data_IF_790043079132
#
_entry.id   IF_790043079132
#
_cell.length_a   1.000
_cell.length_b   1.000
_cell.length_c   1.000
_cell.angle_alpha   90.00
_cell.angle_beta   90.00
_cell.angle_gamma   90.00
#
_symmetry.space_group_name_H-M   'P 1'
#
loop_
_entity.id
_entity.type
_entity.pdbx_description
1 polymer ?
#
# COMPACT_ATOMS: atom_id res chain seq x y z
N UNK A 1 18.34 18.54 -0.96
CA UNK A 1 19.86 17.00 -1.51
C UNK A 1 19.46 15.70 -1.41
N UNK A 2 18.27 15.44 -0.19
CA UNK A 2 17.91 14.05 0.11
C UNK A 2 17.96 13.81 -1.51
N UNK A 3 16.29 14.26 -1.91
CA UNK A 3 15.30 13.99 -3.12
C UNK A 3 16.73 13.90 -4.17
N UNK A 4 17.37 14.40 -4.51
CA UNK A 4 18.68 14.05 -5.68
C UNK A 4 19.23 12.95 -5.18
N UNK A 5 19.51 12.60 -4.20
CA UNK A 5 20.62 11.35 -3.30
C UNK A 5 19.68 10.05 -3.80
N UNK A 6 18.33 10.41 -3.77
CA UNK A 6 17.52 9.11 -3.63
C UNK A 6 17.23 8.69 -5.38
N UNK A 7 17.06 9.88 -6.25
CA UNK A 7 17.30 9.64 -7.41
C UNK A 7 18.14 9.09 -7.67
N UNK A 8 19.07 8.72 -7.60
CA UNK A 8 20.53 8.14 -7.17
C UNK A 8 20.29 6.48 -7.03
N UNK A 9 19.01 6.21 -6.56
CA UNK A 9 19.10 5.02 -6.28
C UNK A 9 17.75 4.06 -7.27
N UNK A 10 17.87 5.02 -8.30
CA UNK A 10 17.01 4.61 -9.45
C UNK A 10 17.39 3.24 -10.68
N UNK A 11 16.56 2.55 -10.59
CA UNK A 11 17.38 1.15 -11.31
C UNK A 11 17.83 1.49 -12.69
N UNK A 12 18.66 1.28 -13.16
CA UNK A 12 19.47 1.90 -14.45
C UNK A 12 18.59 0.89 -15.69
N UNK A 13 18.39 0.98 -16.72
CA UNK A 13 17.57 0.40 -17.52
C UNK A 13 18.53 -0.75 -17.63
N UNK A 14 19.77 -1.17 -17.50
CA UNK A 14 20.71 -2.12 -17.54
C UNK A 14 20.15 -3.60 -16.43
N UNK A 15 19.82 -2.95 -15.59
CA UNK A 15 19.40 -3.74 -14.11
C UNK A 15 18.16 -4.23 -14.01
N UNK A 16 17.51 -3.97 -14.75
CA UNK A 16 16.04 -4.09 -15.40
C UNK A 16 16.16 -5.27 -16.26
N UNK A 17 17.03 -5.23 -17.47
CA UNK A 17 17.47 -6.14 -18.54
C UNK A 17 17.62 -7.48 -17.86
N UNK A 18 18.63 -7.19 -16.73
CA UNK A 18 19.13 -8.14 -16.10
C UNK A 18 17.90 -9.08 -15.05
N UNK A 19 17.35 -8.41 -14.59
CA UNK A 19 15.97 -8.69 -13.80
C UNK A 19 15.21 -9.43 -14.83
N UNK A 20 15.04 -8.99 -15.90
CA UNK A 20 14.10 -9.97 -16.85
C UNK A 20 14.89 -11.02 -17.55
N UNK A 21 15.89 -11.31 -17.70
CA UNK A 21 16.38 -12.14 -18.18
C UNK A 21 16.87 -13.69 -17.32
N UNK A 22 16.94 -13.05 -15.93
CA UNK A 22 16.73 -14.03 -14.46
C UNK A 22 15.45 -15.06 -14.45
N UNK A 23 14.60 -14.59 -15.36
CA UNK A 23 13.42 -15.40 -15.50
C UNK A 23 12.30 -14.93 -13.95
N UNK A 24 12.77 -13.77 -12.93
CA UNK A 24 12.50 -13.82 -12.20
C UNK A 24 12.53 -14.73 -10.60
N UNK A 25 13.61 -15.12 -11.04
CA UNK A 25 14.26 -15.74 -9.91
C UNK A 25 14.78 -15.35 -9.01
N UNK A 26 15.91 -14.12 -9.40
CA UNK A 26 16.16 -13.02 -8.14
C UNK A 26 15.26 -12.74 -7.38
N UNK A 27 13.64 -12.61 -7.33
CA UNK A 27 12.64 -12.58 -6.40
C UNK A 27 12.95 -13.49 -4.71
N UNK A 28 13.26 -14.50 -4.86
CA UNK A 28 13.14 -15.17 -3.77
C UNK A 28 13.95 -14.31 -2.72
N UNK A 29 15.39 -14.10 -2.89
CA UNK A 29 16.25 -13.21 -1.90
C UNK A 29 15.70 -12.07 -1.52
N UNK A 30 14.87 -11.65 -2.25
CA UNK A 30 13.99 -10.23 -1.90
C UNK A 30 14.09 -9.45 -0.39
N UNK A 31 12.91 -10.70 -0.01
CA UNK A 31 12.76 -10.75 1.46
C UNK A 31 13.62 -10.54 2.61
N UNK A 32 14.49 -11.65 2.19
CA UNK A 32 15.72 -11.84 3.23
C UNK A 32 16.90 -10.20 3.03
N UNK A 33 16.91 -9.95 1.99
CA UNK A 33 17.46 -8.61 1.80
C UNK A 33 17.27 -7.44 2.49
N UNK A 34 15.82 -7.49 1.85
CA UNK A 34 15.14 -6.32 3.15
C UNK A 34 15.58 -6.41 4.31
N UNK A 35 14.84 -7.66 4.94
CA UNK A 35 15.12 -7.94 6.29
C UNK A 35 16.90 -7.40 6.74
N UNK A 36 17.49 -7.64 5.98
CA UNK A 36 19.01 -6.95 6.65
C UNK A 36 19.20 -5.34 6.34
N UNK A 37 18.35 -4.88 5.83
CA UNK A 37 18.51 -3.28 5.67
C UNK A 37 18.01 -2.70 6.71
N UNK A 38 15.98 -3.43 6.79
CA UNK A 38 15.65 -3.15 8.15
C UNK A 38 16.29 -3.59 9.46
N UNK A 39 17.05 -4.24 9.91
CA UNK A 39 18.17 -4.62 10.90
C UNK A 39 19.38 -3.34 10.38
N UNK A 40 20.02 -3.35 10.01
CA UNK A 40 20.91 -2.09 9.75
C UNK A 40 20.09 -0.76 9.92
N UNK A 41 18.91 -0.54 9.71
CA UNK A 41 18.32 1.14 10.16
C UNK A 41 17.76 1.24 11.33
N UNK A 42 18.28 -0.43 12.15
CA UNK A 42 17.91 -0.24 13.61
C UNK A 42 16.70 -1.01 14.05
N UNK A 43 16.51 -1.66 12.50
CA UNK A 43 14.33 -2.14 12.95
C UNK A 43 14.97 -3.66 12.79
N UNK A 44 13.94 -4.60 13.94
CA UNK A 44 13.61 -5.95 13.71
C UNK A 44 12.18 -6.00 13.18
N UNK A 45 12.09 -7.13 11.86
CA UNK A 45 10.72 -7.32 11.52
C UNK A 45 10.05 -7.52 12.77
N UNK A 46 9.98 -8.26 13.98
CA UNK A 46 9.18 -7.74 15.00
C UNK A 46 8.78 -6.22 15.52
N UNK A 47 9.40 -5.73 15.50
CA UNK A 47 9.16 -4.41 15.20
C UNK A 47 7.67 -3.55 14.41
N UNK A 48 7.89 -3.98 13.46
CA UNK A 48 6.29 -3.66 12.22
C UNK A 48 5.28 -4.11 13.01
N UNK A 49 5.40 -5.07 14.11
CA UNK A 49 3.77 -5.97 14.65
C UNK A 49 3.49 -4.40 15.03
N UNK A 50 4.28 -3.31 15.87
CA UNK A 50 3.19 -2.11 16.09
C UNK A 50 2.89 -1.31 15.42
N UNK A 51 3.06 -1.38 14.41
CA UNK A 51 2.42 -0.53 13.09
C UNK A 51 0.49 -1.42 13.06
N UNK A 52 0.12 -2.26 13.55
CA UNK A 52 -0.71 -2.97 13.05
C UNK A 52 -1.67 -2.54 11.61
N UNK A 53 -0.35 -3.45 10.66
CA UNK A 53 -0.71 -2.93 9.14
C UNK A 53 -1.80 -3.45 8.85
N UNK A 54 -2.47 -2.98 8.00
CA UNK A 54 -3.34 -2.93 6.64
C UNK A 54 -2.26 -3.73 5.82
N UNK A 55 -2.65 -4.60 5.03
CA UNK A 55 -1.51 -4.89 3.31
C UNK A 55 -2.34 -4.95 2.42
N UNK A 56 -2.47 -3.81 1.59
CA UNK A 56 -3.02 -3.79 0.29
C UNK A 56 -2.52 -3.89 -1.07
N UNK A 57 -2.99 -5.27 -1.71
CA UNK A 57 -2.54 -5.82 -3.04
C UNK A 57 -3.64 -5.63 -4.03
N UNK A 58 -3.63 -5.85 -5.58
CA UNK A 58 -4.30 -6.04 -6.41
C UNK A 58 -4.05 -5.24 -7.41
N UNK A 59 -4.20 -5.59 -8.88
CA UNK A 59 -3.55 -4.90 -10.32
C UNK A 59 -4.74 -3.15 -9.98
N UNK A 60 -5.75 -3.12 -10.15
CA UNK A 60 -6.45 -1.95 -9.99
C UNK A 60 -6.73 -1.33 -8.68
N UNK A 61 -7.44 -0.47 -8.10
CA UNK A 61 -7.94 0.32 -6.97
C UNK A 61 -7.29 0.10 -5.45
N UNK A 62 -5.79 -0.60 -5.62
CA UNK A 62 -5.15 -0.35 -4.43
C UNK A 62 -5.09 0.94 -3.99
N UNK A 63 -4.54 1.89 -4.61
CA UNK A 63 -4.12 3.52 -4.22
C UNK A 63 -5.57 4.05 -4.06
N UNK A 64 -6.69 3.80 -4.42
CA UNK A 64 -8.07 4.14 -4.40
C UNK A 64 -8.62 3.43 -2.63
N UNK A 65 -8.27 2.49 -2.98
CA UNK A 65 -8.82 1.25 -1.60
C UNK A 65 -7.70 2.23 -0.12
N UNK A 66 -6.39 2.19 -0.49
CA UNK A 66 -6.02 2.84 0.91
C UNK A 66 -6.20 4.44 1.19
N UNK A 67 -6.54 4.85 -0.19
CA UNK A 67 -7.42 6.53 0.16
C UNK A 67 -8.30 6.27 1.11
N UNK A 68 -9.79 5.53 0.70
CA UNK A 68 -10.78 4.80 1.27
C UNK A 68 -10.41 4.30 2.89
N UNK A 69 -9.80 3.59 3.18
CA UNK A 69 -9.16 3.35 4.34
C UNK A 69 -8.90 4.23 5.37
N UNK A 70 -7.60 5.34 4.35
CA UNK A 70 -7.19 6.57 4.82
C UNK A 70 -8.78 6.98 5.99
N UNK A 71 -8.92 7.38 4.76
CA UNK A 71 -10.50 8.35 5.24
C UNK A 71 -11.35 8.03 6.28
N UNK A 72 -11.74 6.85 6.14
CA UNK A 72 -12.49 6.16 7.15
C UNK A 72 -11.97 6.28 8.46
N UNK A 73 -10.72 5.76 8.72
CA UNK A 73 -9.76 5.63 10.05
C UNK A 73 -9.71 7.00 10.18
N UNK A 74 -9.60 8.07 9.45
CA UNK A 74 -9.31 9.29 10.38
C UNK A 74 -11.04 9.77 10.91
N UNK A 75 -12.29 9.57 10.38
CA UNK A 75 -13.51 9.97 10.84
C UNK A 75 -13.56 8.95 12.23
N UNK A 76 -13.06 7.74 12.13
CA UNK A 76 -13.35 6.98 13.95
C UNK A 76 -12.30 7.62 14.71
N UNK A 77 -10.54 8.51 14.27
CA UNK A 77 -9.91 9.29 15.04
C UNK A 77 -10.33 10.23 15.05
N UNK A 78 -11.27 11.22 14.66
CA UNK A 78 -12.09 11.70 14.65
C UNK A 78 -13.28 12.35 16.18
N UNK A 79 -13.83 10.55 15.64
CA UNK A 79 -14.92 9.92 16.57
C UNK A 79 -14.22 9.90 17.64
N UNK A 80 -12.99 9.17 18.36
CA UNK A 80 -12.29 8.76 19.24
C UNK A 80 -11.95 10.08 19.98
N UNK A 81 -11.30 10.67 19.09
CA UNK A 81 -11.03 12.23 20.36
C UNK A 81 -12.55 13.03 20.50
N UNK A 82 -13.99 13.28 19.92
CA UNK A 82 -14.82 13.50 20.24
C UNK A 82 -15.37 12.67 21.68
N UNK A 83 -15.02 11.42 21.64
CA UNK A 83 -15.01 10.83 23.03
C UNK A 83 -14.26 10.58 24.14
N UNK A 84 -13.25 11.54 23.71
CA UNK A 84 -12.13 11.64 24.75
C UNK A 84 -11.27 10.85 25.15
N UNK A 85 -11.18 10.43 23.84
CA UNK A 85 -10.23 8.25 23.78
C UNK A 85 -9.08 9.10 22.77
N UNK A 86 -7.94 8.49 22.91
CA UNK A 86 -6.27 8.81 22.49
C UNK A 86 -6.92 8.42 20.97
N UNK A 87 -7.11 9.75 20.04
CA UNK A 87 -7.21 9.93 18.87
C UNK A 87 -5.99 8.75 17.79
N UNK A 88 -6.36 8.17 16.71
CA UNK A 88 -5.73 7.71 15.76
C UNK A 88 -4.81 8.16 14.94
N UNK A 89 -3.38 7.86 15.32
CA UNK A 89 -2.17 8.14 14.10
C UNK A 89 -1.97 7.45 13.41
N UNK A 90 -2.83 7.88 11.75
CA UNK A 90 -2.85 6.67 10.63
C UNK A 90 -1.50 6.89 9.56
N UNK A 91 -0.18 6.28 9.77
CA UNK A 91 0.61 6.25 8.66
C UNK A 91 -0.53 5.70 7.12
N UNK A 92 0.23 6.14 6.05
CA UNK A 92 0.08 5.45 4.62
C UNK A 92 1.16 5.93 3.96
N UNK A 93 1.22 4.68 3.18
CA UNK A 93 2.62 4.30 1.96
C UNK A 93 1.92 3.80 0.81
N UNK A 94 2.01 4.85 -0.25
CA UNK A 94 1.33 4.16 -1.68
C UNK A 94 2.50 4.78 -2.83
N UNK A 95 2.17 4.06 -3.82
CA UNK A 95 2.82 4.34 -4.76
C UNK A 95 1.63 4.65 -6.55
N UNK A 96 2.50 4.69 -7.30
CA UNK A 96 3.63 5.99 -7.70
C UNK A 96 3.05 7.41 -6.94
N UNK A 97 4.08 8.23 -6.81
CA UNK A 97 3.45 10.09 -6.75
C UNK A 97 2.58 10.69 -7.77
N UNK A 98 2.26 11.40 -7.49
CA UNK A 98 1.62 12.60 -8.58
C UNK A 98 2.03 13.50 -9.16
N UNK A 99 2.96 14.20 -7.91
CA UNK A 99 3.58 15.71 -8.31
C UNK A 99 5.18 15.56 -7.75
N UNK A 100 4.98 14.80 -6.23
CA UNK A 100 6.23 15.29 -4.91
C UNK A 100 6.38 13.99 -5.08
N UNK A 101 7.44 12.99 -4.43
CA UNK A 101 7.68 11.92 -3.45
C UNK A 101 7.40 12.34 -2.40
N UNK A 102 6.91 12.65 -1.24
CA UNK A 102 6.68 12.77 -0.11
C UNK A 102 5.25 12.81 -0.18
N UNK A 103 4.51 12.65 -1.29
CA UNK A 103 2.89 11.71 -1.38
C UNK A 103 2.96 10.35 -0.98
N UNK A 104 4.29 10.25 -1.40
CA UNK A 104 4.22 8.42 -0.77
C UNK A 104 4.41 8.21 0.42
N UNK A 105 4.53 8.92 1.64
CA UNK A 105 4.59 8.60 3.01
C UNK A 105 3.63 10.02 3.30
N UNK A 106 2.35 9.29 3.87
CA UNK A 106 1.59 10.30 4.44
C UNK A 106 1.14 10.07 6.32
N UNK A 107 1.39 11.27 7.02
CA UNK A 107 0.83 10.46 8.22
C UNK A 107 -0.32 11.41 8.27
N UNK A 108 -1.42 11.09 8.69
CA UNK A 108 -2.81 11.53 8.89
C UNK A 108 -3.62 12.29 7.59
N UNK A 109 -3.13 11.45 6.76
CA UNK A 109 -3.64 12.03 5.33
C UNK A 109 -3.05 13.20 4.69
N UNK A 110 -1.67 13.51 5.12
CA UNK A 110 -0.98 14.36 4.81
C UNK A 110 0.49 14.15 4.87
N UNK A 111 1.31 14.23 3.78
CA UNK A 111 2.18 14.27 3.00
C UNK A 111 3.20 14.62 4.11
N UNK A 112 4.52 13.89 4.38
CA UNK A 112 5.06 14.54 5.82
C UNK A 112 6.09 15.56 5.17
N UNK A 113 6.31 16.87 6.06
CA UNK A 113 7.20 17.46 5.62
C UNK A 113 8.22 17.86 5.24
N UNK A 114 8.59 18.76 4.14
CA UNK A 114 9.82 18.65 3.77
C UNK A 114 10.99 18.31 4.70
N UNK A 115 10.78 18.77 5.66
CA UNK A 115 12.05 18.67 6.94
C UNK A 115 11.58 17.39 7.38
N UNK A 116 10.50 16.64 7.85
CA UNK A 116 10.70 15.27 8.18
C UNK A 116 10.88 14.55 7.39
N UNK A 117 11.01 14.65 5.67
CA UNK A 117 11.39 13.64 4.75
C UNK A 117 12.93 13.61 4.46
N UNK A 118 13.54 15.11 4.93
CA UNK A 118 14.94 14.99 4.75
C UNK A 118 15.79 14.52 5.86
N UNK A 119 14.89 14.71 7.24
CA UNK A 119 15.17 13.88 8.63
C UNK A 119 14.97 12.28 8.33
N UNK A 120 14.15 11.74 7.84
CA UNK A 120 13.82 10.24 8.16
C UNK A 120 15.02 9.58 6.77
N UNK A 121 15.13 10.62 5.37
CA UNK A 121 15.72 10.09 4.60
C UNK A 121 17.31 9.93 5.11
N UNK A 122 17.66 10.85 5.96
CA UNK A 122 18.82 11.02 5.99
C UNK A 122 19.35 10.06 7.08
N UNK A 123 18.47 9.41 8.29
CA UNK A 123 18.47 8.45 9.70
C UNK A 123 18.56 7.15 8.71
N UNK A 124 17.56 7.11 7.84
CA UNK A 124 17.65 5.65 6.84
C UNK A 124 19.32 5.60 6.06
N UNK A 125 19.48 6.87 5.72
CA UNK A 125 20.62 6.39 4.44
C UNK A 125 22.16 6.37 4.86
N UNK A 126 21.84 7.31 5.71
CA UNK A 126 23.52 7.38 6.69
C UNK A 126 23.57 5.82 7.38
N UNK A 127 22.48 5.30 7.87
CA UNK A 127 22.25 4.07 8.46
C UNK A 127 22.63 2.47 7.92
N UNK A 128 22.16 2.79 6.52
CA UNK A 128 22.52 2.00 5.60
C UNK A 128 24.01 2.26 5.12
N UNK A 129 24.83 3.56 5.01
CA UNK A 129 26.05 3.49 4.79
C UNK A 129 26.79 3.25 5.61
N UNK A 130 26.42 3.52 6.74
CA UNK A 130 27.38 3.52 7.84
C UNK A 130 28.05 2.00 7.86
N UNK A 131 29.33 1.80 8.10
CA UNK A 131 30.42 0.32 8.41
C UNK A 131 30.02 -0.24 9.64
N UNK A 132 28.57 -0.68 9.69
CA UNK A 132 28.28 -1.67 10.70
C UNK A 132 29.04 -3.08 10.30
N UNK A 133 29.37 -3.60 11.16
CA UNK A 133 29.40 -5.18 10.81
C UNK A 133 28.13 -6.27 10.81
N UNK A 134 27.77 -6.47 9.71
CA UNK A 134 26.08 -7.02 9.15
C UNK A 134 25.95 -8.14 10.81
N UNK A 135 24.75 -8.10 11.10
CA UNK A 135 24.27 -9.16 12.36
C UNK A 135 24.50 -10.18 11.98
N UNK A 136 24.12 -10.56 10.87
CA UNK A 136 23.73 -12.19 10.02
C UNK A 136 24.64 -12.12 8.92
N UNK A 137 25.37 -13.60 8.31
CA UNK A 137 26.20 -13.82 7.37
C UNK A 137 25.16 -13.29 6.26
N UNK A 138 25.22 -12.17 5.51
CA UNK A 138 24.45 -11.66 4.54
C UNK A 138 25.15 -12.81 3.09
N UNK A 139 24.92 -12.79 2.14
CA UNK A 139 25.89 -13.20 1.28
C UNK A 139 26.44 -12.09 0.53
N UNK A 140 28.32 -12.47 -0.06
CA UNK A 140 28.98 -12.14 -0.20
C UNK A 140 28.57 -10.35 -1.52
N UNK A 141 27.16 -11.22 -1.90
CA UNK A 141 27.12 -10.38 -3.16
C UNK A 141 25.64 -9.53 -3.17
N UNK A 142 25.52 -9.21 -1.89
CA UNK A 142 23.97 -8.25 -1.89
C UNK A 142 24.61 -7.01 -1.68
N UNK A 143 23.79 -6.43 -2.60
CA UNK A 143 24.11 -4.90 -2.83
C UNK A 143 23.76 -4.09 -1.21
N UNK A 144 25.03 -2.97 -1.40
CA UNK A 144 25.03 -2.47 -0.30
C UNK A 144 23.80 -0.59 0.31
N UNK A 145 23.30 -0.75 -0.95
CA UNK A 145 22.13 -0.11 -1.08
C UNK A 145 20.93 -0.97 -1.79
N UNK A 146 19.85 -0.41 -1.06
CA UNK A 146 18.16 -0.74 -2.05
C UNK A 146 18.22 0.14 -3.09
N UNK A 147 17.13 -0.97 -3.70
CA UNK A 147 16.51 0.29 -5.26
C UNK A 147 15.50 0.88 -5.18
N UNK A 148 15.52 2.37 -5.63
CA UNK A 148 14.65 3.38 -5.53
C UNK A 148 13.04 3.18 -4.37
N UNK A 149 12.41 1.96 -4.96
CA UNK A 149 11.01 1.66 -4.43
C UNK A 149 11.44 0.83 -3.07
N UNK A 150 12.73 0.13 -2.91
CA UNK A 150 12.42 -0.44 -1.37
C UNK A 150 13.10 0.60 -0.50
N UNK A 151 13.84 0.89 -0.74
CA UNK A 151 14.26 2.46 0.23
C UNK A 151 13.31 3.20 0.89
N UNK A 152 12.30 3.74 -0.30
CA UNK A 152 11.50 4.28 0.27
C UNK A 152 10.39 3.19 1.09
N UNK A 153 9.72 2.25 0.67
CA UNK A 153 9.56 1.24 1.97
C UNK A 153 9.67 1.07 3.17
N UNK A 154 11.64 1.28 3.03
CA UNK A 154 12.25 1.00 4.24
C UNK A 154 11.59 2.18 5.20
N UNK A 155 12.15 3.52 4.54
CA UNK A 155 12.08 4.94 4.80
C UNK A 155 10.50 4.97 5.55
N UNK A 156 9.75 4.53 4.83
CA UNK A 156 8.10 4.74 5.57
C UNK A 156 8.10 3.81 6.95
N UNK A 157 8.56 2.55 6.66
CA UNK A 157 8.66 1.82 7.83
C UNK A 157 9.19 2.44 9.32
N UNK A 158 10.63 2.89 8.91
CA UNK A 158 10.88 3.53 10.09
C UNK A 158 10.71 4.82 10.33
N UNK A 159 10.02 5.86 9.27
CA UNK A 159 9.14 7.14 9.71
C UNK A 159 7.72 6.67 10.72
N UNK A 160 7.37 5.55 10.29
CA UNK A 160 5.62 5.11 10.60
C UNK A 160 6.19 4.98 12.19
N UNK A 161 7.03 3.81 12.50
CA UNK A 161 7.78 3.93 13.88
C UNK A 161 8.62 4.22 14.58
N UNK A 162 8.97 6.05 14.04
CA UNK A 162 9.57 7.00 14.50
C UNK A 162 8.43 7.57 15.28
N UNK A 163 7.59 7.60 14.27
CA UNK A 163 5.82 8.41 14.54
C UNK A 163 5.35 7.79 15.46
N UNK A 164 5.16 6.69 15.59
CA UNK A 164 4.86 5.92 16.82
C UNK A 164 2.86 5.72 15.92
N UNK A 165 3.09 5.76 15.01
CA UNK A 165 1.76 5.20 13.84
C UNK A 165 0.94 4.29 14.85
N UNK A 166 -0.48 4.67 14.81
CA UNK A 166 -1.58 3.53 15.48
C UNK A 166 -1.83 2.12 14.59
N UNK A 167 -2.21 2.69 13.05
CA UNK A 167 -2.06 1.91 12.13
C UNK A 167 -1.01 2.53 10.59
N UNK A 168 -0.39 1.56 10.18
CA UNK A 168 -0.08 1.49 8.59
C UNK A 168 -0.63 1.09 7.45
N UNK A 169 -1.09 2.16 6.99
CA UNK A 169 -1.68 1.23 5.53
C UNK A 169 -0.80 1.33 4.38
N UNK A 170 -0.21 -0.26 3.92
CA UNK A 170 0.96 -0.18 3.13
C UNK A 170 0.39 -0.87 1.90
N UNK A 171 0.09 0.02 0.95
CA UNK A 171 0.17 -0.10 -0.80
C UNK A 171 1.28 -1.16 -1.21
N UNK A 172 1.32 -2.45 -1.73
CA UNK A 172 2.21 -3.24 -2.31
C UNK A 172 2.40 -2.18 -3.57
N UNK A 173 3.64 -2.72 -3.87
CA UNK A 173 4.10 -1.60 -5.08
C UNK A 173 3.94 -2.81 -6.33
N UNK A 174 4.90 -3.88 -6.76
CA UNK A 174 4.40 -4.94 -7.82
C UNK A 174 4.69 -6.30 -7.18
N UNK A 175 3.62 -6.80 -7.84
CA UNK A 175 2.91 -8.38 -7.16
C UNK A 175 2.83 -8.37 -6.06
N UNK A 176 3.07 -9.22 -4.50
CA UNK A 176 2.75 -9.07 -3.45
C UNK A 176 3.99 -9.89 -2.82
N UNK A 177 3.55 -11.16 -3.25
CA UNK A 177 4.95 -12.27 -2.13
C UNK A 177 6.15 -12.12 -2.42
N UNK A 178 6.74 -10.98 -3.11
CA UNK A 178 8.48 -10.95 -2.87
C UNK A 178 8.54 -9.52 -2.97
N UNK A 179 7.62 -8.62 -2.78
CA UNK A 179 7.44 -6.91 -2.79
C UNK A 179 7.99 -6.67 -1.40
N UNK A 180 8.57 -5.39 -1.32
CA UNK A 180 9.29 -5.07 -0.33
C UNK A 180 8.29 -4.90 0.77
N UNK A 181 6.70 -4.85 0.85
CA UNK A 181 6.24 -4.34 1.93
C UNK A 181 5.70 -5.49 2.72
N UNK A 182 5.82 -6.37 1.52
CA UNK A 182 5.66 -8.30 2.45
C UNK A 182 6.51 -8.80 3.44
N UNK A 183 7.65 -8.12 3.90
CA UNK A 183 8.23 -8.15 5.29
C UNK A 183 7.76 -8.31 6.39
N UNK A 184 6.16 -7.95 6.39
CA UNK A 184 5.36 -7.97 7.50
C UNK A 184 5.16 -9.33 7.81
N UNK A 185 4.97 -9.95 8.61
CA UNK A 185 4.90 -11.03 9.66
C UNK A 185 3.04 -11.32 10.37
N UNK A 186 2.70 -10.88 10.93
CA UNK A 186 1.62 -10.39 11.23
C UNK A 186 0.92 -9.16 10.77
N UNK A 187 0.36 -8.71 9.87
CA UNK A 187 -0.69 -7.53 9.24
C UNK A 187 -2.23 -7.76 9.91
N UNK A 188 -3.04 -7.16 10.12
CA UNK A 188 -3.77 -7.24 10.86
C UNK A 188 -5.33 -7.27 10.07
N UNK A 189 -5.13 -7.30 8.95
CA UNK A 189 -5.79 -7.93 7.59
C UNK A 189 -5.11 -7.61 6.72
N UNK A 190 -5.19 -8.45 5.40
CA UNK A 190 -4.98 -8.01 4.01
C UNK A 190 -5.72 -7.86 2.86
N UNK A 191 -5.94 -6.95 2.06
CA UNK A 191 -6.51 -6.53 0.99
C UNK A 191 -6.02 -7.14 -0.16
N UNK A 192 -7.02 -7.82 -1.09
CA UNK A 192 -6.89 -7.75 -2.46
C UNK A 192 -7.85 -7.20 -3.26
N UNK A 193 -7.93 -6.09 -3.69
CA UNK A 193 -8.24 -5.35 -5.02
C UNK A 193 -8.38 -6.09 -6.11
N UNK A 194 -9.32 -5.14 -7.41
CA UNK A 194 -9.32 -5.86 -8.53
C UNK A 194 -8.37 -6.71 -8.80
N UNK A 195 -7.76 -7.81 -9.84
CA UNK A 195 -7.15 -8.56 -10.32
C UNK A 195 -7.29 -7.88 -11.40
N UNK A 196 -6.36 -7.78 -12.41
CA UNK A 196 -6.26 -8.36 -13.90
C UNK A 196 -5.01 -8.41 -14.65
N UNK A 197 -4.82 -8.55 -15.54
CA UNK A 197 -3.67 -8.42 -16.93
C UNK A 197 -3.03 -7.66 -16.98
N UNK A 198 -1.75 -7.69 -15.94
CA UNK A 198 -0.94 -6.47 -16.04
C UNK A 198 0.34 -6.58 -15.49
N UNK A 199 1.33 -6.37 -15.73
CA UNK A 199 2.79 -6.49 -15.34
C UNK A 199 2.96 -7.50 -16.22
N UNK A 200 2.92 -8.41 -17.16
CA UNK A 200 3.24 -9.53 -17.92
C UNK A 200 4.88 -10.08 -17.48
N UNK A 201 5.27 -9.09 -17.84
CA UNK A 201 7.33 -8.74 -18.06
C UNK A 201 7.52 -9.44 -16.33
N UNK A 202 7.11 -9.31 -15.71
CA UNK A 202 7.39 -9.62 -14.09
C UNK A 202 6.30 -10.50 -13.12
N UNK A 203 5.30 -10.77 -13.50
CA UNK A 203 3.86 -11.37 -12.42
C UNK A 203 3.59 -12.54 -13.42
N UNK A 204 3.98 -12.91 -14.68
CA UNK A 204 3.35 -13.84 -15.98
C UNK A 204 2.14 -13.58 -16.29
N UNK A 205 2.15 -14.11 -17.86
CA UNK A 205 0.93 -13.94 -18.46
C UNK A 205 -0.27 -14.32 -18.43
N UNK A 206 -0.34 -14.94 -17.24
CA UNK A 206 -1.60 -15.52 -17.06
C UNK A 206 -2.42 -14.98 -15.68
N UNK A 207 -3.56 -14.49 -15.60
CA UNK A 207 -4.09 -14.24 -14.85
C UNK A 207 -4.37 -15.15 -13.15
N UNK A 208 -3.88 -16.24 -13.36
CA UNK A 208 -3.37 -17.57 -12.52
C UNK A 208 -2.01 -16.78 -11.90
N UNK A 209 -1.22 -16.66 -12.66
CA UNK A 209 0.45 -16.59 -12.12
C UNK A 209 0.25 -15.27 -11.18
N UNK A 210 -0.50 -14.22 -11.71
CA UNK A 210 -1.03 -12.66 -11.35
C UNK A 210 -1.40 -13.10 -9.99
N UNK A 211 -2.34 -13.73 -10.03
CA UNK A 211 -3.43 -13.93 -8.75
C UNK A 211 -1.75 -14.25 -7.81
N UNK A 212 -1.29 -15.39 -7.98
CA UNK A 212 -0.71 -15.93 -6.96
C UNK A 212 0.45 -14.92 -6.42
N UNK A 213 0.98 -14.15 -7.07
CA UNK A 213 1.88 -13.11 -6.37
C UNK A 213 1.29 -12.17 -5.62
N UNK A 214 0.23 -12.01 -6.23
CA UNK A 214 -0.70 -10.68 -5.66
C UNK A 214 -1.53 -11.22 -4.48
N UNK A 215 -1.61 -12.56 -4.36
CA UNK A 215 -2.77 -13.29 -2.87
C UNK A 215 -1.29 -13.62 -2.03
N UNK A 216 0.12 -13.35 -2.12
CA UNK A 216 1.17 -13.71 -1.63
C UNK A 216 1.68 -12.64 -0.28
N UNK A 217 0.62 -11.99 -0.17
CA UNK A 217 0.41 -10.77 0.98
C UNK A 217 -0.54 -11.87 2.17
N UNK A 218 -1.17 -12.80 1.63
CA UNK A 218 -1.76 -13.65 3.08
C UNK A 218 -0.93 -14.11 3.52
N UNK A 219 -1.10 -14.17 4.97
CA UNK A 219 -0.39 -14.43 5.95
C UNK A 219 -0.81 -15.43 7.27
N UNK A 220 -0.34 -16.51 7.37
CA UNK A 220 -1.13 -17.49 7.84
C UNK A 220 -1.71 -16.58 9.40
N UNK A 221 -3.44 -17.23 9.29
CA UNK A 221 -4.37 -17.14 10.09
C UNK A 221 -4.71 -15.40 10.23
N UNK A 222 -4.16 -15.05 9.23
CA UNK A 222 -4.70 -13.62 8.66
C UNK A 222 -5.98 -13.03 7.76
N UNK A 223 -6.69 -12.47 8.85
CA UNK A 223 -7.92 -12.44 7.43
C UNK A 223 -7.56 -11.38 6.40
N UNK A 224 -8.22 -12.30 5.48
CA UNK A 224 -7.95 -11.71 3.73
C UNK A 224 -9.69 -11.10 3.16
N UNK A 225 -9.98 -10.05 2.58
CA UNK A 225 -10.51 -9.17 2.33
C UNK A 225 -10.36 -8.91 0.88
N UNK A 226 -11.39 -9.55 -0.02
CA UNK A 226 -11.02 -9.44 -1.50
C UNK A 226 -12.63 -8.72 -2.13
N UNK A 227 -12.00 -7.92 -3.24
CA UNK A 227 -13.42 -7.36 -4.23
C UNK A 227 -13.62 -8.72 -4.76
N UNK A 228 -14.96 -8.95 -5.66
CA UNK A 228 -15.78 -9.76 -6.73
C UNK A 228 -14.27 -10.16 -7.56
N UNK A 229 -13.84 -11.39 -7.99
CA UNK A 229 -12.66 -11.47 -8.93
C UNK A 229 -13.44 -12.26 -10.09
N UNK A 230 -12.45 -12.35 -11.12
CA UNK A 230 -12.75 -13.51 -12.19
C UNK A 230 -12.58 -14.57 -11.71
N UNK A 231 -12.99 -16.06 -11.84
CA UNK A 231 -12.82 -17.56 -11.60
C UNK A 231 -11.60 -17.63 -11.06
N UNK A 232 -10.76 -17.88 -12.33
CA UNK A 232 -9.44 -18.35 -12.54
C UNK A 232 -8.32 -17.61 -11.23
N UNK A 233 -9.00 -16.33 -10.57
CA UNK A 233 -8.03 -15.27 -9.86
C UNK A 233 -8.75 -15.88 -8.74
N UNK A 234 -9.96 -15.87 -8.50
CA UNK A 234 -10.74 -16.03 -6.98
C UNK A 234 -10.25 -17.55 -6.29
N UNK A 235 -10.18 -18.65 -7.67
CA UNK A 235 -9.82 -19.82 -6.73
C UNK A 235 -8.10 -19.58 -6.59
N UNK A 236 -7.28 -18.92 -6.84
CA UNK A 236 -6.04 -18.88 -6.61
C UNK A 236 -6.06 -18.27 -5.29
N UNK A 237 -6.75 -17.02 -4.45
CA UNK A 237 -6.80 -16.22 -3.62
C UNK A 237 -7.31 -17.57 -2.96
N UNK A 238 -8.56 -18.19 -3.17
CA UNK A 238 -8.99 -19.03 -2.35
C UNK A 238 -7.80 -20.39 -1.44
N UNK A 239 -6.74 -20.89 -3.07
CA UNK A 239 -6.25 -22.39 -2.68
C UNK A 239 -5.07 -21.12 -1.33
N UNK A 240 -4.43 -20.54 -1.74
CA UNK A 240 -3.26 -19.43 -0.82
C UNK A 240 -4.20 -19.28 0.65
N UNK A 241 -5.23 -18.78 0.80
CA UNK A 241 -6.00 -18.33 1.82
C UNK A 241 -6.15 -19.69 2.70
N UNK A 242 -6.30 -20.86 2.17
CA UNK A 242 -6.81 -22.00 2.88
C UNK A 242 -5.01 -22.95 3.12
N UNK A 243 -4.42 -22.61 2.18
CA UNK A 243 -2.59 -23.12 2.69
C UNK A 243 -2.70 -22.09 3.70
N UNK A 244 -2.67 -21.11 4.27
CA UNK A 244 -2.47 -20.20 4.99
C UNK A 244 -3.35 -19.82 6.45
N UNK A 245 -4.37 -20.95 6.34
CA UNK A 245 -5.37 -21.22 7.84
C UNK A 245 -6.25 -19.50 7.52
N UNK A 246 -5.95 -18.48 6.65
CA UNK A 246 -6.65 -17.61 6.69
C UNK A 246 -8.51 -17.61 6.32
N UNK A 247 -8.97 -16.75 7.12
CA UNK A 247 -10.15 -16.55 6.67
C UNK A 247 -10.47 -15.27 5.37
N UNK A 248 -11.02 -16.09 4.17
CA UNK A 248 -11.23 -15.10 3.07
C UNK A 248 -12.83 -14.30 3.43
N UNK A 249 -12.96 -13.25 3.02
CA UNK A 249 -14.21 -12.22 2.70
C UNK A 249 -14.05 -12.27 1.76
N UNK A 250 -14.98 -12.05 0.86
CA UNK A 250 -15.44 -11.57 -0.85
C UNK A 250 -16.42 -10.31 -0.23
N UNK A 251 -15.98 -9.17 -0.68
CA UNK A 251 -17.16 -8.26 -0.60
C UNK A 251 -17.69 -8.02 -1.80
N UNK A 252 -19.07 -7.24 -1.87
CA UNK A 252 -20.06 -7.23 -2.45
C UNK A 252 -19.46 -5.42 -2.84
N UNK A 253 -19.86 -4.59 -4.20
CA UNK A 253 -19.35 -3.55 -3.98
C UNK A 253 -20.43 -2.62 -3.02
N UNK A 254 -20.38 -1.06 -2.83
CA UNK A 254 -21.24 -0.55 -2.20
C UNK A 254 -22.55 0.05 -2.89
N UNK A 255 -23.63 -0.30 -2.40
CA UNK A 255 -24.75 0.27 -3.09
C UNK A 255 -25.09 1.67 -2.58
N UNK A 256 -25.71 2.31 -3.18
CA UNK A 256 -26.40 3.93 -2.60
C UNK A 256 -25.47 4.76 -1.56
N UNK A 257 -24.38 4.72 -1.64
CA UNK A 257 -23.38 5.44 -0.83
C UNK A 257 -22.68 6.60 -1.47
N UNK A 258 -22.47 8.13 -1.41
CA UNK A 258 -22.02 8.79 -1.93
C UNK A 258 -20.51 8.63 -1.78
N UNK A 259 -19.56 8.27 -2.54
CA UNK A 259 -18.39 8.42 -2.90
C UNK A 259 -17.85 9.66 -3.05
N UNK A 260 -16.85 10.04 -2.53
CA UNK A 260 -15.35 11.44 -2.96
C UNK A 260 -14.95 11.08 -4.23
N UNK A 261 -14.50 9.58 -4.34
CA UNK A 261 -13.86 9.57 -5.43
C UNK A 261 -14.63 9.13 -5.97
N UNK A 262 -14.91 9.45 -7.64
CA UNK A 262 -16.06 8.99 -8.10
C UNK A 262 -15.73 7.59 -9.29
N UNK A 263 -16.91 7.07 -9.77
CA UNK A 263 -16.82 5.77 -10.76
C UNK A 263 -17.08 5.19 -9.91
N UNK A 264 -17.90 4.08 -11.50
CA UNK A 264 -18.63 2.81 -10.68
C UNK A 264 -17.55 1.87 -10.26
N UNK A 265 -16.80 1.49 -10.59
CA UNK A 265 -15.54 1.00 -10.44
C UNK A 265 -15.18 1.47 -8.83
N UNK A 266 -15.04 2.28 -7.97
CA UNK A 266 -14.75 2.63 -6.53
C UNK A 266 -16.36 2.12 -5.79
N UNK A 267 -16.89 1.92 -6.02
CA UNK A 267 -17.75 1.06 -5.54
C UNK A 267 -17.14 -0.09 -4.73
N UNK A 268 -16.26 -0.77 -5.69
CA UNK A 268 -15.59 -1.97 -5.31
C UNK A 268 -14.72 -2.29 -4.34
N UNK A 269 -14.04 -0.51 -4.29
CA UNK A 269 -12.90 0.20 -3.37
C UNK A 269 -12.92 0.17 -2.28
N UNK A 270 -14.53 0.95 -1.96
CA UNK A 270 -15.01 1.81 -0.95
C UNK A 270 -15.62 0.18 -0.34
N UNK A 271 -16.01 -0.84 -0.90
CA UNK A 271 -16.33 -2.11 0.13
C UNK A 271 -15.37 -2.85 0.72
N UNK A 272 -14.23 -2.48 -0.21
CA UNK A 272 -12.62 -3.34 0.68
C UNK A 272 -12.51 -2.67 1.88
N UNK A 273 -12.05 -1.30 1.19
CA UNK A 273 -11.76 -0.38 2.29
C UNK A 273 -12.43 -0.28 3.63
N UNK A 274 -13.99 -0.63 3.73
CA UNK A 274 -14.76 -0.88 5.04
C UNK A 274 -14.72 -1.90 5.39
N UNK A 275 -14.33 -3.40 4.59
CA UNK A 275 -14.50 -4.26 5.06
C UNK A 275 -12.99 -4.06 5.92
N UNK A 276 -11.64 -3.72 5.41
CA UNK A 276 -10.86 -3.72 5.86
C UNK A 276 -10.37 -2.63 7.38
N UNK A 277 -11.21 -1.39 7.21
CA UNK A 277 -11.40 -0.76 8.51
C UNK A 277 -12.55 -2.18 9.57
N UNK A 278 -13.57 -2.63 9.07
CA UNK A 278 -13.94 -3.11 9.81
C UNK A 278 -13.48 -4.44 10.75
N UNK A 279 -12.15 -4.97 10.41
CA UNK A 279 -11.88 -6.08 10.69
C UNK A 279 -10.26 -5.73 11.50
N UNK A 280 -10.12 -4.33 11.07
CA UNK A 280 -8.80 -3.40 11.52
C UNK A 280 -9.66 -3.21 13.04
N UNK A 281 -10.50 -2.86 13.18
CA UNK A 281 -10.92 -1.89 14.38
C UNK A 281 -11.60 -2.77 15.25
N UNK A 282 -12.00 -4.06 15.11
CA UNK A 282 -12.39 -5.21 15.67
C UNK A 282 -11.58 -6.03 16.06
N UNK A 283 -10.01 -6.03 15.97
CA UNK A 283 -9.05 -6.71 16.18
C UNK A 283 -8.27 -5.96 17.05
N UNK A 284 -8.14 -4.73 16.94
CA UNK A 284 -6.90 -3.53 17.67
C UNK A 284 -7.64 -3.01 18.78
N UNK A 285 -8.56 -2.68 18.80
CA UNK A 285 -9.54 -2.07 19.67
C UNK A 285 -10.99 -2.48 20.07
N UNK A 286 -11.22 -3.74 19.44
CA UNK A 286 -12.60 -4.64 20.31
C UNK A 286 -13.92 -3.59 20.05
N UNK A 287 -14.15 -2.89 18.87
CA UNK A 287 -14.90 -1.80 18.57
C UNK A 287 -15.65 -2.23 17.32
N UNK A 288 -16.90 -2.33 17.12
CA UNK A 288 -17.63 -2.77 15.70
C UNK A 288 -18.11 -1.70 15.75
N UNK A 289 -17.68 -1.05 14.13
CA UNK A 289 -17.53 0.04 13.51
C UNK A 289 -18.47 0.35 13.26
N UNK A 290 -19.03 1.38 13.38
CA UNK A 290 -20.56 2.22 13.25
C UNK A 290 -20.45 2.49 12.16
N UNK A 291 -21.59 2.67 11.80
CA UNK A 291 -22.20 3.04 9.75
C UNK A 291 -21.98 4.40 9.66
N UNK A 292 -22.14 5.29 10.62
CA UNK A 292 -21.63 6.46 10.86
C UNK A 292 -21.01 7.33 10.20
N UNK A 293 -19.37 6.67 11.04
CA UNK A 293 -18.14 7.56 10.41
C UNK A 293 -18.01 6.50 8.80
N UNK A 294 -17.88 5.14 8.89
CA UNK A 294 -17.61 4.42 7.54
C UNK A 294 -18.22 5.39 6.13
N UNK A 295 -19.47 6.00 6.52
CA UNK A 295 -20.17 6.37 5.35
C UNK A 295 -19.60 8.11 5.30
N UNK A 296 -19.38 8.73 5.87
CA UNK A 296 -18.94 9.65 6.35
C UNK A 296 -16.88 10.01 5.51
N UNK A 297 -16.07 8.92 5.79
CA UNK A 297 -14.82 8.51 5.59
C UNK A 297 -14.71 8.36 3.72
N UNK A 298 -16.23 7.36 3.54
CA UNK A 298 -16.26 6.96 1.95
C UNK A 298 -16.99 8.70 1.47
N UNK A 299 -17.54 9.25 1.70
CA UNK A 299 -17.68 10.57 1.67
C UNK A 299 -16.71 11.51 1.25
N UNK A 300 -15.75 11.58 1.81
CA UNK A 300 -14.77 12.62 2.15
C UNK A 300 -13.57 11.96 1.75
N UNK A 301 -13.74 11.45 1.22
CA UNK A 301 -12.24 10.53 0.53
C UNK A 301 -11.81 10.98 -0.68
N UNK A 302 -10.38 11.59 -0.79
CA UNK A 302 -10.15 12.28 -1.95
C UNK A 302 -9.13 11.53 -2.39
N UNK A 303 -8.45 11.34 -3.64
CA UNK A 303 -7.11 10.87 -4.06
C UNK A 303 -6.97 11.39 -5.26
N UNK A 304 -5.87 12.66 -5.17
CA UNK A 304 -5.76 13.83 -6.09
C UNK A 304 -5.28 12.83 -8.20
N UNK A 305 -5.81 12.80 -8.97
CA UNK A 305 -5.89 12.71 -9.96
C UNK A 305 -6.66 11.24 -10.27
N UNK A 306 -7.29 10.97 -9.45
CA UNK A 306 -8.52 10.04 -10.06
C UNK A 306 -9.71 10.44 -9.92
N UNK A 307 -10.18 10.61 -11.40
CA UNK A 307 -11.76 11.10 -11.11
C UNK A 307 -12.15 12.87 -10.46
N UNK A 308 -10.67 13.23 -10.47
CA UNK A 308 -10.86 14.75 -9.91
C UNK A 308 -11.63 15.60 -10.86
N UNK A 309 -12.53 16.44 -10.17
CA UNK A 309 -12.90 17.70 -10.44
C UNK A 309 -12.68 18.91 -9.99
N UNK A 310 -12.16 20.23 -10.58
CA UNK A 310 -12.02 21.44 -10.02
C UNK A 310 -12.72 22.47 -11.04
N UNK A 311 -13.10 23.32 -10.70
CA UNK A 311 -13.21 24.66 -11.46
C UNK A 311 -12.00 25.36 -12.16
N UNK A 312 -11.90 25.79 -13.10
CA UNK A 312 -10.88 26.73 -13.50
C UNK A 312 -10.66 27.57 -12.66
N UNK A 313 -9.64 28.03 -12.09
CA UNK A 313 -8.92 29.13 -12.21
C UNK A 313 -9.19 31.02 -12.54
N UNK A 314 -9.02 30.27 -13.91
CA UNK A 314 -9.18 31.54 -15.33
C UNK A 314 -10.06 31.79 -15.42
N UNK A 315 -11.01 30.73 -15.59
CA UNK A 315 -12.44 30.28 -16.27
C UNK A 315 -13.60 30.18 -15.85
N UNK A 316 -14.43 30.71 -15.05
CA UNK A 316 -15.47 30.24 -14.06
C UNK A 316 -16.79 29.44 -15.01
N UNK A 317 -17.14 29.43 -16.02
CA UNK A 317 -17.43 28.20 -16.89
C UNK A 317 -16.93 27.39 -16.82
N UNK A 318 -15.76 27.17 -17.00
CA UNK A 318 -15.08 25.84 -17.20
C UNK A 318 -14.83 24.98 -15.72
N UNK A 319 -14.67 23.85 -15.95
CA UNK A 319 -14.25 22.24 -15.10
C UNK A 319 -13.30 21.72 -15.74
N UNK A 320 -12.18 21.54 -15.30
CA UNK A 320 -11.25 20.58 -15.45
C UNK A 320 -11.47 19.00 -14.90
N UNK A 321 -11.31 18.11 -15.26
CA UNK A 321 -11.54 17.07 -15.35
C UNK A 321 -9.85 16.43 -15.42
N UNK A 322 -9.31 15.62 -14.14
CA UNK A 322 -8.05 14.66 -14.42
C UNK A 322 -8.17 13.59 -13.91
N UNK A 323 -7.58 12.52 -14.60
CA UNK A 323 -7.59 11.14 -14.23
C UNK A 323 -6.43 11.07 -14.50
N UNK A 324 -5.48 9.50 -13.74
CA UNK A 324 -4.24 9.06 -14.56
C UNK A 324 -4.51 7.91 -15.14
N UNK A 325 -5.78 7.84 -15.68
CA UNK A 325 -6.24 6.67 -16.42
C UNK A 325 -4.84 6.45 -17.51
N UNK A 326 -4.11 5.02 -17.95
CA UNK A 326 -3.44 4.51 -18.78
C UNK A 326 -3.40 3.73 -19.14
N UNK A 327 -4.83 2.87 -18.72
CA UNK A 327 -4.60 1.55 -19.95
C UNK A 327 -5.75 1.29 -20.84
N UNK A 328 -6.53 1.29 -21.65
CA UNK A 328 -7.45 1.29 -22.65
C UNK A 328 -8.92 1.10 -21.69
N UNK A 329 -8.95 0.05 -20.96
CA UNK A 329 -9.82 -0.60 -19.92
C UNK A 329 -10.08 0.91 -18.69
N UNK A 330 -9.15 1.46 -18.41
CA UNK A 330 -8.85 2.79 -17.18
C UNK A 330 -9.48 3.87 -17.99
N UNK A 331 -9.23 3.86 -19.46
CA UNK A 331 -9.89 5.59 -20.35
C UNK A 331 -11.50 5.36 -20.32
N UNK A 332 -11.75 3.46 -21.02
CA UNK A 332 -12.77 3.93 -21.10
C UNK A 332 -14.07 3.75 -19.16
N UNK A 333 -13.52 3.40 -18.77
CA UNK A 333 -13.73 3.58 -17.42
C UNK A 333 -14.24 5.24 -16.52
N UNK A 334 -13.36 6.21 -17.09
CA UNK A 334 -13.24 7.29 -17.10
C UNK A 334 -14.18 7.79 -18.21
N UNK A 335 -14.38 7.94 -19.22
CA UNK A 335 -15.24 8.40 -20.16
C UNK A 335 -16.88 8.63 -19.69
N UNK A 336 -17.05 7.32 -18.88
CA UNK A 336 -18.77 7.82 -18.37
C UNK A 336 -18.67 8.27 -17.39
#
# INVERSE_FOLDING_TARGET
AAVRDLNGLQTNYQIIQQIKASGGRMNQHSIPEFCAFLEKIGHSVKDLDKLNVIHVAGTKGKGSTCAFTQSILTQLSEQRRAEGKQPLKIGLFTSPHLIQVRERIQINGQPISQLDFAKYFYETFDALRSPHPPLRKVSVDSPSMPMYFRFLTLMAYHTFLREQVDVAIMEVGVGGEYDSTNVVQQPVVCGIASLGIDHQNSLGSTIEEIAWHKAGIIKPKVPVVSVEQVPEALKVIEERARENDAELQVVKPVDDVELGIQGVHQRANAALATELCHVWAQRTHNVAASESYIARGLQLASWPGRSQSFPSPRVPSLTWHVDGAHTVESIRACAK
#
